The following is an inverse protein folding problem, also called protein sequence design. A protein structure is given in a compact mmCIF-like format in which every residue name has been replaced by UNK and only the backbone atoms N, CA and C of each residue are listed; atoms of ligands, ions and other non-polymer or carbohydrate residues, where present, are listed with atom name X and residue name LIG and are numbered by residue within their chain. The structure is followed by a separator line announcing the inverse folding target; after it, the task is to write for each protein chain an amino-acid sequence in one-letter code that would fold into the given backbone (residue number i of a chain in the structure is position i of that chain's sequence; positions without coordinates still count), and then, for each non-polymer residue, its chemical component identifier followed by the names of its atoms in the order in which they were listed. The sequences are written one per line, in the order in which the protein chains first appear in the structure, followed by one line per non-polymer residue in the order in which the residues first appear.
data_IF_462634817506
#
_entry.id   IF_462634817506
#
_cell.length_a   1.000
_cell.length_b   1.000
_cell.length_c   1.000
_cell.angle_alpha   90.00
_cell.angle_beta   90.00
_cell.angle_gamma   90.00
#
_symmetry.space_group_name_H-M   'P 1'
#
loop_
_entity.id
_entity.type
_entity.pdbx_description
1 polymer ?
#
# COMPACT_ATOMS: atom_id res chain seq x y z
N UNK A 1 -1.48 50.62 -8.01
CA UNK A 1 -3.13 50.38 -8.19
C UNK A 1 -3.06 49.78 -9.58
N UNK A 2 -2.51 50.64 -10.73
CA UNK A 2 -3.45 50.19 -11.67
C UNK A 2 -3.46 48.80 -12.16
N UNK A 3 -1.91 49.09 -12.05
CA UNK A 3 -1.28 47.45 -12.53
C UNK A 3 -1.14 46.32 -11.79
N UNK A 4 -1.71 46.49 -10.73
CA UNK A 4 -1.78 45.17 -9.90
C UNK A 4 -2.82 44.88 -9.76
N UNK A 5 -3.94 45.65 -10.51
CA UNK A 5 -5.38 45.00 -10.33
C UNK A 5 -5.58 43.80 -11.41
N UNK A 6 -4.91 44.41 -12.74
CA UNK A 6 -5.17 43.13 -13.86
C UNK A 6 -4.20 41.68 -13.44
N UNK A 7 -3.35 41.95 -12.61
CA UNK A 7 -2.41 40.86 -12.26
C UNK A 7 -3.43 40.23 -11.27
N UNK A 8 -3.61 40.51 -10.14
CA UNK A 8 -4.35 39.94 -9.77
C UNK A 8 -5.89 38.89 -9.71
N UNK A 9 -6.79 39.98 -11.18
CA UNK A 9 -6.87 38.81 -12.00
C UNK A 9 -6.47 37.91 -12.51
N UNK A 10 -5.42 38.10 -13.19
CA UNK A 10 -4.71 36.69 -14.00
C UNK A 10 -4.62 35.63 -12.82
N UNK A 11 -4.15 35.98 -11.96
CA UNK A 11 -4.12 35.06 -10.45
C UNK A 11 -4.80 34.47 -10.29
N UNK A 12 -6.08 35.30 -10.04
CA UNK A 12 -7.49 34.53 -9.88
C UNK A 12 -7.89 33.80 -10.80
N UNK A 13 -7.86 34.08 -12.59
CA UNK A 13 -8.20 33.54 -13.12
C UNK A 13 -7.70 31.96 -13.44
N UNK A 14 -6.50 32.38 -13.65
CA UNK A 14 -5.64 31.18 -13.50
C UNK A 14 -5.89 29.70 -12.36
N UNK A 15 -5.82 30.77 -11.05
CA UNK A 15 -6.28 29.73 -9.96
C UNK A 15 -7.45 29.20 -9.81
N UNK A 16 -8.96 29.77 -10.59
CA UNK A 16 -9.67 29.31 -10.68
C UNK A 16 -10.00 28.01 -12.06
N UNK A 17 -9.33 28.78 -13.28
CA UNK A 17 -9.13 27.46 -14.03
C UNK A 17 -8.52 26.31 -13.86
N UNK A 18 -7.42 26.08 -13.30
CA UNK A 18 -6.52 24.96 -12.40
C UNK A 18 -7.53 24.21 -11.48
N UNK A 19 -8.24 25.04 -10.90
CA UNK A 19 -9.05 24.17 -9.95
C UNK A 19 -10.04 23.65 -10.49
N UNK A 20 -10.65 23.95 -11.61
CA UNK A 20 -11.43 23.42 -12.14
C UNK A 20 -11.24 21.93 -13.45
N UNK A 21 -10.02 22.20 -13.71
CA UNK A 21 -9.21 21.41 -14.06
C UNK A 21 -9.34 20.34 -13.79
N UNK A 22 -8.91 20.52 -12.23
CA UNK A 22 -8.55 19.35 -11.22
C UNK A 22 -9.66 18.59 -10.80
N UNK A 23 -11.00 19.40 -10.43
CA UNK A 23 -12.53 19.02 -10.40
C UNK A 23 -12.42 17.96 -11.43
N UNK A 24 -12.49 18.19 -12.77
CA UNK A 24 -12.76 17.75 -13.89
C UNK A 24 -11.85 16.01 -13.99
N UNK A 25 -11.01 16.37 -13.56
CA UNK A 25 -9.95 15.17 -13.62
C UNK A 25 -10.45 13.91 -12.26
N UNK A 26 -10.84 14.88 -11.21
CA UNK A 26 -11.41 14.15 -10.23
C UNK A 26 -12.47 13.19 -10.70
N UNK A 27 -13.54 13.94 -10.98
CA UNK A 27 -14.84 13.15 -11.45
C UNK A 27 -15.04 12.63 -12.99
N UNK A 28 -13.49 12.26 -13.26
CA UNK A 28 -13.42 11.05 -14.51
C UNK A 28 -13.09 9.89 -13.64
N UNK A 29 -12.16 10.02 -12.32
CA UNK A 29 -11.71 9.28 -11.81
C UNK A 29 -12.92 8.36 -10.85
N UNK A 30 -14.02 9.62 -10.71
CA UNK A 30 -15.01 8.98 -9.67
C UNK A 30 -16.12 7.82 -10.83
N UNK A 31 -15.96 7.88 -12.12
CA UNK A 31 -17.09 7.16 -13.27
C UNK A 31 -15.89 6.02 -13.02
N UNK A 32 -14.97 5.89 -13.28
CA UNK A 32 -14.29 4.62 -13.09
C UNK A 32 -14.26 3.41 -11.86
N UNK A 33 -14.60 4.53 -10.69
CA UNK A 33 -14.56 3.44 -9.55
C UNK A 33 -16.16 3.12 -9.71
N UNK A 34 -16.99 3.58 -10.23
CA UNK A 34 -18.48 3.03 -9.85
C UNK A 34 -18.54 1.72 -10.59
N UNK A 35 -17.95 1.25 -11.53
CA UNK A 35 -17.09 -0.18 -11.21
C UNK A 35 -17.75 -1.36 -10.20
N UNK A 36 -16.85 -0.29 -9.06
CA UNK A 36 -17.21 -1.25 -7.70
C UNK A 36 -18.63 -1.46 -7.23
N UNK A 37 -19.78 -0.79 -7.48
CA UNK A 37 -21.06 -1.15 -7.46
C UNK A 37 -21.20 -2.45 -8.30
N UNK A 38 -20.34 -3.24 -8.93
CA UNK A 38 -20.91 -4.56 -9.21
C UNK A 38 -20.70 -5.74 -8.71
N UNK A 39 -19.84 -5.48 -7.33
CA UNK A 39 -19.38 -5.92 -6.53
C UNK A 39 -19.79 -6.17 -5.03
N UNK A 40 -20.33 -4.67 -4.59
CA UNK A 40 -20.46 -4.28 -3.18
C UNK A 40 -22.04 -3.54 -3.11
N UNK A 41 -22.80 -3.64 -2.10
CA UNK A 41 -23.72 -3.20 -2.00
C UNK A 41 -24.00 -1.83 -1.29
N UNK A 42 -23.04 -1.47 -0.45
CA UNK A 42 -22.46 0.13 -0.27
C UNK A 42 -21.42 0.62 -0.94
N UNK A 43 -21.68 1.62 -1.31
CA UNK A 43 -20.97 2.44 -2.08
C UNK A 43 -21.33 4.04 -1.63
N UNK A 44 -19.77 4.47 -1.24
CA UNK A 44 -20.30 6.18 -1.22
C UNK A 44 -19.13 6.79 -1.30
N UNK A 45 -18.89 7.95 -1.98
CA UNK A 45 -18.03 9.16 -3.05
C UNK A 45 -17.89 9.97 -1.94
N UNK A 46 -16.47 10.40 -1.42
CA UNK A 46 -16.29 11.49 -0.93
C UNK A 46 -14.78 12.16 -1.44
N UNK A 47 -15.05 13.70 -1.36
CA UNK A 47 -13.91 14.48 -1.56
C UNK A 47 -13.16 15.32 -0.55
N UNK A 48 -12.39 14.31 0.32
CA UNK A 48 -11.56 15.41 1.58
C UNK A 48 -10.81 16.37 0.80
N UNK A 49 -10.61 16.54 -0.33
CA UNK A 49 -10.03 17.81 -0.93
C UNK A 49 -9.88 17.67 -2.40
N UNK A 50 -9.29 19.17 -2.53
CA UNK A 50 -9.58 19.33 -4.24
C UNK A 50 -8.46 18.71 -5.43
N UNK A 51 -7.83 17.52 -4.80
CA UNK A 51 -6.88 16.62 -5.56
C UNK A 51 -6.89 15.74 -4.49
N UNK A 52 -8.16 15.11 -4.02
CA UNK A 52 -8.16 13.66 -3.59
C UNK A 52 -9.67 13.27 -3.59
N UNK A 53 -9.43 12.18 -4.19
CA UNK A 53 -11.49 11.24 -4.12
C UNK A 53 -10.91 10.23 -3.23
N UNK A 54 -12.34 9.68 -2.85
CA UNK A 54 -11.97 8.46 -1.73
C UNK A 54 -13.47 7.95 -2.31
N UNK A 55 -13.28 6.88 -2.79
CA UNK A 55 -14.86 5.35 -2.60
C UNK A 55 -14.39 4.80 -1.84
N UNK A 56 -15.63 4.90 -1.21
CA UNK A 56 -15.61 3.48 -0.12
C UNK A 56 -16.96 2.22 -0.26
N UNK A 57 -16.08 1.44 -0.16
CA UNK A 57 -17.25 0.27 -0.73
C UNK A 57 -17.34 -0.99 0.17
N UNK A 58 -18.64 -1.59 1.12
CA UNK A 58 -18.70 -2.24 1.87
C UNK A 58 -19.87 -2.85 1.21
N UNK A 59 -20.14 -4.23 2.05
CA UNK A 59 -21.57 -5.37 1.71
C UNK A 59 -20.88 -6.44 0.81
N UNK A 60 -19.42 -6.30 0.43
CA UNK A 60 -19.28 -8.07 -0.36
C UNK A 60 -19.14 -9.20 0.26
N UNK A 61 -19.07 -10.44 -0.14
CA UNK A 61 -18.91 -11.52 0.63
C UNK A 61 -17.71 -12.01 1.11
N UNK A 62 -15.99 -11.29 0.39
CA UNK A 62 -15.21 -11.42 0.57
C UNK A 62 -14.64 -10.54 1.15
N UNK A 63 -14.95 -8.96 0.49
CA UNK A 63 -14.38 -7.94 1.43
C UNK A 63 -15.19 -7.16 1.95
N UNK A 64 -14.41 -7.02 3.48
CA UNK A 64 -15.27 -6.52 4.45
C UNK A 64 -15.46 -4.56 4.20
N UNK A 65 -14.36 -4.14 3.94
CA UNK A 65 -14.31 -2.93 3.43
C UNK A 65 -13.34 -2.46 2.50
N UNK A 66 -13.42 -1.51 1.93
CA UNK A 66 -13.03 -1.39 0.57
C UNK A 66 -12.68 -0.01 0.63
N UNK A 67 -11.30 0.51 0.39
CA UNK A 67 -10.93 2.11 -0.16
C UNK A 67 -10.24 1.85 -1.48
N UNK A 68 -10.95 3.02 -2.14
CA UNK A 68 -10.23 3.22 -2.98
C UNK A 68 -9.91 5.24 -3.31
N UNK A 69 -8.54 5.39 -3.48
CA UNK A 69 -8.17 6.81 -2.89
C UNK A 69 -6.93 7.17 -3.75
N UNK A 70 -8.15 8.09 -4.82
CA UNK A 70 -7.38 8.90 -6.06
C UNK A 70 -6.68 9.89 -5.38
N UNK A 71 -4.97 9.94 -5.53
CA UNK A 71 -4.61 11.33 -5.04
C UNK A 71 -4.12 11.83 -6.94
N UNK A 72 -4.73 13.48 -6.79
CA UNK A 72 -3.69 13.99 -7.87
C UNK A 72 -2.68 14.68 -7.87
N UNK A 73 -1.62 14.86 -8.36
CA UNK A 73 -0.36 15.58 -8.05
C UNK A 73 -1.02 17.19 -7.79
N UNK A 74 -0.09 17.78 -6.95
CA UNK A 74 -0.53 19.14 -6.44
C UNK A 74 0.04 20.15 -7.41
N UNK A 75 -0.25 20.50 -8.37
CA UNK A 75 -0.07 21.57 -9.47
C UNK A 75 -1.28 22.44 -9.73
N UNK A 76 -1.91 22.92 -8.71
CA UNK A 76 -2.98 23.61 -8.74
C UNK A 76 -2.59 25.23 -7.96
N UNK A 77 -1.56 25.23 -7.59
CA UNK A 77 -1.06 26.97 -7.41
C UNK A 77 0.32 26.89 -8.30
N UNK A 78 0.13 28.51 -8.63
CA UNK A 78 1.49 28.62 -9.70
C UNK A 78 3.15 28.43 -8.82
N UNK A 79 3.41 28.76 -7.53
CA UNK A 79 4.44 28.17 -6.84
C UNK A 79 4.82 26.75 -6.46
N UNK A 80 3.41 25.97 -6.60
CA UNK A 80 3.85 24.38 -6.62
C UNK A 80 3.92 24.19 -7.93
N UNK A 81 3.92 24.76 -9.35
CA UNK A 81 4.70 24.28 -10.93
C UNK A 81 5.72 24.46 -10.66
N UNK A 82 6.44 25.32 -9.44
CA UNK A 82 7.95 25.40 -10.02
C UNK A 82 8.63 24.10 -8.67
N UNK A 83 7.61 23.63 -7.96
CA UNK A 83 8.33 22.62 -7.43
C UNK A 83 8.25 21.18 -7.83
N UNK A 84 8.68 19.91 -7.56
CA UNK A 84 8.68 18.82 -7.97
C UNK A 84 7.50 18.22 -7.27
N UNK A 85 6.55 18.37 -8.26
CA UNK A 85 4.68 17.58 -7.54
C UNK A 85 5.00 16.02 -7.55
N UNK A 86 4.52 15.47 -6.16
CA UNK A 86 4.46 13.98 -6.65
C UNK A 86 3.48 13.59 -8.07
N UNK A 87 3.57 12.68 -8.49
CA UNK A 87 2.78 12.12 -9.68
C UNK A 87 1.56 11.55 -9.07
N UNK A 88 0.46 11.96 -9.61
CA UNK A 88 -0.89 11.51 -9.30
C UNK A 88 -0.58 10.03 -8.97
N UNK A 89 -1.48 9.44 -8.22
CA UNK A 89 -1.27 7.82 -7.55
C UNK A 89 -2.64 7.24 -6.91
N UNK A 90 -2.93 6.52 -7.36
CA UNK A 90 -3.97 5.41 -6.33
C UNK A 90 -3.81 4.85 -5.29
N UNK A 91 -4.23 4.29 -4.51
CA UNK A 91 -4.18 3.47 -3.40
C UNK A 91 -5.69 2.71 -3.27
N UNK A 92 -5.37 1.63 -3.32
CA UNK A 92 -6.49 0.75 -3.33
C UNK A 92 -6.59 -0.14 -1.63
N UNK A 93 -7.31 -0.28 -0.62
CA UNK A 93 -6.81 -0.71 0.27
C UNK A 93 -8.21 -1.15 0.83
N UNK A 94 -7.99 -2.05 2.23
CA UNK A 94 -9.01 -2.62 2.83
C UNK A 94 -8.95 -3.83 3.94
N UNK A 95 -10.26 -4.28 4.11
CA UNK A 95 -10.43 -5.42 4.74
C UNK A 95 -10.96 -6.53 4.41
N UNK A 96 -10.18 -7.92 4.29
CA UNK A 96 -10.90 -8.86 4.11
C UNK A 96 -11.63 -9.94 5.00
N UNK A 97 -12.59 -10.72 4.83
CA UNK A 97 -13.60 -11.46 5.84
C UNK A 97 -12.80 -12.15 6.65
N UNK A 98 -11.84 -12.58 6.06
CA UNK A 98 -11.19 -14.39 6.11
C UNK A 98 -9.78 -14.15 6.30
N UNK A 99 -8.18 -14.87 6.95
CA UNK A 99 -7.55 -14.57 6.95
C UNK A 99 -6.27 -15.43 5.52
N UNK A 100 -6.56 -14.50 4.63
CA UNK A 100 -5.44 -14.81 3.59
C UNK A 100 -4.13 -14.94 4.04
N UNK A 101 -3.58 -16.33 3.26
CA UNK A 101 -1.91 -15.53 3.86
C UNK A 101 -0.89 -15.13 2.88
N UNK A 102 -0.06 -14.63 3.85
CA UNK A 102 0.64 -13.07 3.58
C UNK A 102 1.07 -13.33 2.28
N UNK A 103 1.21 -12.17 1.69
CA UNK A 103 1.75 -11.94 0.46
C UNK A 103 2.11 -10.28 0.08
N UNK A 104 3.54 -9.87 -0.24
CA UNK A 104 3.92 -8.97 -0.30
C UNK A 104 4.64 -8.81 -1.66
N UNK A 105 4.30 -7.69 -2.62
CA UNK A 105 4.82 -7.40 -3.94
C UNK A 105 5.65 -5.83 -3.97
N UNK A 106 6.69 -5.66 -4.10
CA UNK A 106 6.72 -4.08 -4.64
C UNK A 106 7.90 -3.96 -5.53
N UNK A 107 7.93 -3.25 -6.38
CA UNK A 107 9.40 -2.91 -7.21
C UNK A 107 10.51 -2.05 -6.22
N UNK A 108 11.37 -2.56 -6.89
CA UNK A 108 12.62 -2.59 -6.21
C UNK A 108 13.19 -1.43 -5.82
N UNK A 109 12.81 -0.15 -6.59
CA UNK A 109 12.85 1.17 -6.00
C UNK A 109 12.45 1.60 -5.02
N UNK A 110 10.90 0.98 -4.31
CA UNK A 110 10.37 0.74 -3.10
C UNK A 110 11.02 0.05 -2.00
N UNK A 111 11.33 0.71 -0.96
CA UNK A 111 11.00 -0.13 0.33
C UNK A 111 9.86 -0.36 0.89
N UNK A 112 9.33 -1.28 0.76
CA UNK A 112 8.11 -1.73 1.55
C UNK A 112 8.42 -2.05 3.38
N UNK A 113 8.21 -0.75 4.26
CA UNK A 113 8.14 -1.07 5.66
C UNK A 113 6.75 -1.83 6.21
N UNK A 114 6.94 -3.22 6.25
CA UNK A 114 5.69 -3.54 6.96
C UNK A 114 6.59 -4.55 7.81
N UNK A 115 5.57 -5.25 9.05
CA UNK A 115 6.93 -6.10 10.20
C UNK A 115 6.12 -7.54 9.50
N UNK A 116 5.46 -7.98 8.37
CA UNK A 116 5.15 -8.69 8.30
C UNK A 116 6.43 -9.41 7.24
N UNK A 117 6.77 -8.94 6.87
CA UNK A 117 7.97 -9.05 5.80
C UNK A 117 8.99 -9.75 6.52
N UNK A 118 9.62 -9.78 7.74
CA UNK A 118 10.24 -10.34 8.90
C UNK A 118 9.83 -11.62 8.98
N UNK A 119 9.13 -11.95 8.63
CA UNK A 119 8.11 -13.43 8.85
C UNK A 119 7.96 -14.44 7.34
N UNK A 120 8.05 -13.39 6.40
CA UNK A 120 8.04 -14.06 5.26
C UNK A 120 8.96 -14.05 4.19
N UNK A 121 9.48 -15.55 3.47
CA UNK A 121 9.94 -16.01 3.05
C UNK A 121 10.23 -15.54 1.43
N UNK A 122 11.41 -14.90 0.70
CA UNK A 122 11.19 -14.35 -0.45
C UNK A 122 11.21 -15.37 -0.95
N UNK A 123 10.22 -14.87 -2.23
CA UNK A 123 10.32 -16.11 -3.42
C UNK A 123 10.77 -15.68 -4.60
N UNK A 124 11.48 -16.07 -5.04
CA UNK A 124 12.86 -16.24 -6.30
C UNK A 124 12.16 -16.14 -7.45
N UNK A 125 11.87 -15.00 -8.41
CA UNK A 125 11.47 -14.39 -9.27
C UNK A 125 12.42 -14.81 -10.55
N UNK A 126 12.20 -16.01 -11.15
CA UNK A 126 13.71 -15.63 -13.06
C UNK A 126 13.15 -15.05 -13.74
N UNK A 127 11.64 -14.61 -13.74
CA UNK A 127 10.91 -13.74 -15.02
C UNK A 127 10.95 -12.16 -14.61
N UNK A 128 10.64 -11.66 -13.17
CA UNK A 128 10.41 -10.44 -13.06
C UNK A 128 11.27 -9.90 -12.14
N UNK A 129 12.68 -9.64 -13.00
CA UNK A 129 13.60 -8.47 -11.70
C UNK A 129 13.27 -7.23 -11.65
N UNK A 130 12.24 -6.61 -12.00
CA UNK A 130 11.59 -4.99 -11.20
C UNK A 130 11.26 -5.13 -10.24
N UNK A 131 10.49 -6.51 -9.32
CA UNK A 131 10.20 -6.91 -8.50
C UNK A 131 10.53 -7.63 -7.12
N UNK A 132 10.50 -7.26 -5.97
CA UNK A 132 10.67 -8.14 -4.66
C UNK A 132 9.19 -8.51 -4.44
N UNK A 133 9.29 -10.17 -4.38
CA UNK A 133 7.90 -10.81 -3.60
C UNK A 133 8.53 -11.90 -2.25
N UNK A 134 7.77 -11.82 -1.42
CA UNK A 134 7.79 -12.28 -0.51
C UNK A 134 6.45 -13.18 -0.38
N UNK A 135 6.22 -14.13 0.77
CA UNK A 135 5.10 -15.11 1.34
C UNK A 135 4.58 -15.76 0.04
N UNK A 136 3.47 -15.81 0.36
CA UNK A 136 2.43 -16.94 -0.28
C UNK A 136 1.90 -16.91 -1.70
N UNK A 137 2.67 -16.82 -2.72
CA UNK A 137 1.79 -16.12 -4.05
C UNK A 137 1.80 -17.45 -5.42
N UNK A 138 0.39 -17.24 -5.36
CA UNK A 138 0.37 -18.08 -6.81
C UNK A 138 -0.18 -17.15 -8.17
N UNK A 139 -0.13 -18.17 -9.22
CA UNK A 139 0.00 -17.43 -10.86
C UNK A 139 -1.18 -16.36 -10.64
N UNK A 140 -2.16 -16.59 -10.06
CA UNK A 140 -2.96 -15.02 -10.23
C UNK A 140 -2.59 -13.92 -9.98
N UNK A 141 -1.72 -13.80 -8.68
CA UNK A 141 -1.10 -12.47 -8.35
C UNK A 141 0.15 -12.35 -9.27
N UNK A 142 0.96 -13.32 -9.83
CA UNK A 142 1.85 -13.30 -10.27
C UNK A 142 1.44 -12.50 -11.98
N UNK A 143 0.49 -13.16 -12.39
CA UNK A 143 0.09 -12.54 -13.49
C UNK A 143 -0.34 -11.06 -13.29
N UNK A 144 -0.84 -11.20 -12.14
CA UNK A 144 -1.65 -9.70 -12.17
C UNK A 144 -0.31 -8.58 -11.99
N UNK A 145 0.54 -8.82 -11.38
CA UNK A 145 1.62 -7.67 -11.27
C UNK A 145 2.47 -8.09 -12.56
N UNK A 146 2.35 -8.57 -13.45
CA UNK A 146 3.01 -8.79 -14.62
C UNK A 146 2.58 -7.81 -15.47
N UNK A 147 1.25 -7.67 -15.51
CA UNK A 147 -0.11 -7.08 -16.69
C UNK A 147 -0.13 -5.72 -16.36
N UNK A 148 -0.30 -5.47 -14.83
CA UNK A 148 -0.07 -4.26 -14.35
C UNK A 148 0.66 -3.46 -13.58
N UNK A 149 1.43 -2.76 -14.00
CA UNK A 149 2.34 -1.97 -13.44
C UNK A 149 2.04 -0.91 -12.03
N UNK A 150 2.33 -2.10 -11.26
CA UNK A 150 1.99 -1.59 -10.00
C UNK A 150 2.89 -1.21 -8.87
N UNK A 151 3.43 -0.24 -8.26
CA UNK A 151 4.08 -0.12 -7.33
C UNK A 151 4.41 -0.96 -5.89
N UNK A 152 3.41 -1.10 -5.32
CA UNK A 152 3.42 -2.20 -3.99
C UNK A 152 1.66 -2.65 -4.33
N UNK A 153 2.24 -3.84 -3.92
CA UNK A 153 0.67 -4.49 -3.42
C UNK A 153 1.44 -5.44 -2.68
N UNK A 154 0.07 -6.01 -1.64
CA UNK A 154 0.48 -6.74 -0.31
C UNK A 154 -1.13 -7.34 0.02
N UNK A 155 -1.19 -8.61 0.85
CA UNK A 155 -2.32 -8.76 1.57
C UNK A 155 -1.51 -9.48 2.92
N UNK A 156 -1.96 -9.09 4.21
CA UNK A 156 -1.44 -9.01 5.50
C UNK A 156 -2.40 -9.33 6.58
N UNK A 157 -2.63 -10.21 7.47
CA UNK A 157 -3.14 -10.19 8.60
C UNK A 157 -2.12 -9.80 9.85
N UNK A 158 -0.75 -9.57 9.63
CA UNK A 158 0.21 -9.04 10.29
C UNK A 158 0.30 -7.57 11.04
N UNK A 159 0.26 -7.05 11.45
CA UNK A 159 0.05 -5.51 12.12
C UNK A 159 1.37 -4.90 11.11
N UNK A 160 1.26 -3.50 10.67
CA UNK A 160 2.05 -2.79 9.67
C UNK A 160 3.40 -2.47 10.35
N UNK A 161 3.22 -1.99 11.71
CA UNK A 161 4.26 -1.63 12.65
C UNK A 161 3.86 -2.74 14.16
N UNK A 162 5.27 -2.83 15.42
CA UNK A 162 5.05 -3.37 16.16
C UNK A 162 4.55 -2.46 17.29
N UNK A 163 4.27 -1.30 16.75
CA UNK A 163 4.22 -0.43 18.26
C UNK A 163 2.34 -0.40 18.01
N UNK A 164 1.58 -1.03 17.08
CA UNK A 164 -0.01 -0.75 17.36
C UNK A 164 -0.58 -1.85 18.01
N UNK A 165 -1.60 -1.68 18.61
CA UNK A 165 -2.20 -3.00 19.26
C UNK A 165 -2.85 -4.01 17.85
N UNK A 166 -2.81 -5.15 18.59
CA UNK A 166 -2.25 -6.58 17.59
C UNK A 166 -3.96 -6.74 17.27
N UNK A 167 -4.72 -5.83 16.36
CA UNK A 167 -5.60 -6.31 15.47
C UNK A 167 -5.17 -7.39 14.34
N UNK A 168 -5.33 -8.37 14.49
CA UNK A 168 -4.66 -9.29 13.34
C UNK A 168 -5.64 -9.45 12.36
N UNK A 169 -6.42 -8.93 11.80
CA UNK A 169 -7.52 -8.35 10.51
C UNK A 169 -6.48 -8.30 9.55
N UNK A 170 -7.12 -9.12 8.52
CA UNK A 170 -6.52 -9.57 7.20
C UNK A 170 -6.89 -7.92 6.36
N UNK A 171 -5.65 -7.18 6.13
CA UNK A 171 -5.38 -6.23 4.96
C UNK A 171 -5.12 -6.16 3.74
N UNK A 172 -5.59 -5.45 3.15
CA UNK A 172 -4.81 -5.32 1.90
C UNK A 172 -4.93 -3.91 1.67
N UNK A 173 -3.41 -3.89 0.33
CA UNK A 173 -2.89 -2.61 0.45
C UNK A 173 -2.32 -2.47 -1.12
N UNK A 174 -2.69 -2.09 -2.34
CA UNK A 174 -2.25 -1.42 -3.63
C UNK A 174 -2.46 -0.19 -3.70
N UNK A 175 -0.84 0.18 -4.43
CA UNK A 175 -0.37 1.45 -4.67
C UNK A 175 0.18 1.16 -6.08
N UNK A 176 -0.21 2.55 -6.91
CA UNK A 176 0.59 2.25 -8.32
C UNK A 176 0.24 4.01 -9.16
N UNK A 177 -0.08 4.80 -10.67
CA UNK A 177 -0.27 5.12 -11.24
C UNK A 177 -1.36 5.43 -11.53
N UNK A 178 -2.31 6.67 -11.10
CA UNK A 178 -3.79 6.68 -11.62
C UNK A 178 -4.08 5.76 -12.94
N UNK A 179 -3.32 5.61 -13.88
CA UNK A 179 -3.48 5.27 -15.42
C UNK A 179 -4.02 3.86 -15.28
N UNK A 180 -3.45 3.18 -13.83
CA UNK A 180 -4.14 1.74 -13.46
C UNK A 180 -5.80 1.39 -13.59
N UNK A 181 -6.46 2.68 -12.82
CA UNK A 181 -8.00 2.75 -13.05
C UNK A 181 -8.40 3.10 -14.51
N UNK A 182 -7.42 3.58 -15.71
CA UNK A 182 -8.21 3.36 -17.08
C UNK A 182 -7.32 2.35 -17.83
N UNK A 183 -7.00 1.03 -16.90
CA UNK A 183 -6.15 -0.25 -17.77
C UNK A 183 -7.79 -1.09 -17.52
N UNK A 184 -8.24 -1.83 -18.66
CA UNK A 184 -8.95 -2.49 -19.29
C UNK A 184 -8.74 -3.52 -18.04
N UNK A 185 -9.78 -4.12 -17.29
CA UNK A 185 -10.17 -5.37 -16.68
C UNK A 185 -9.70 -5.01 -15.42
N UNK A 186 -8.36 -4.33 -15.07
CA UNK A 186 -7.51 -4.12 -13.70
C UNK A 186 -8.03 -4.22 -12.90
N UNK A 187 -9.73 -3.05 -12.63
CA UNK A 187 -10.64 -3.18 -11.45
C UNK A 187 -10.60 -5.05 -11.35
N UNK A 188 -11.53 -5.49 -12.33
CA UNK A 188 -12.26 -6.43 -12.40
C UNK A 188 -11.01 -7.94 -11.99
N UNK A 189 -9.77 -7.58 -12.43
CA UNK A 189 -8.50 -9.12 -12.22
C UNK A 189 -8.17 -8.87 -10.57
N UNK A 190 -8.03 -6.97 -10.06
CA UNK A 190 -7.98 -7.56 -8.56
C UNK A 190 -8.90 -7.75 -7.37
N UNK A 191 -10.57 -7.61 -7.99
CA UNK A 191 -11.20 -7.79 -6.98
C UNK A 191 -11.67 -9.71 -7.69
N UNK A 192 -11.27 -10.29 -8.94
CA UNK A 192 -10.94 -11.45 -8.74
C UNK A 192 -10.25 -12.08 -7.94
N UNK A 193 -9.18 -11.50 -7.67
CA UNK A 193 -7.88 -11.71 -6.18
C UNK A 193 -8.58 -11.59 -5.06
N UNK A 194 -9.22 -10.53 -4.94
CA UNK A 194 -9.92 -10.54 -3.68
C UNK A 194 -10.56 -11.55 -2.92
N UNK A 195 -11.20 -12.00 -4.14
CA UNK A 195 -12.61 -12.97 -3.99
C UNK A 195 -12.11 -14.29 -3.76
N UNK A 196 -11.04 -14.55 -4.42
CA UNK A 196 -9.76 -16.02 -4.79
C UNK A 196 -10.38 -16.44 -2.94
N UNK A 197 -11.09 -17.74 -2.63
CA UNK A 197 -10.94 -17.86 -0.72
C UNK A 197 -9.75 -19.32 -1.03
N UNK A 198 -8.45 -18.55 -0.61
CA UNK A 198 -7.75 -18.64 0.19
C UNK A 198 -7.16 -18.52 1.45
N UNK A 199 -7.67 -19.38 2.21
CA UNK A 199 -7.04 -19.82 3.84
C UNK A 199 -6.13 -19.80 4.18
N UNK A 200 -5.20 -18.87 5.17
CA UNK A 200 -4.10 -19.92 5.82
C UNK A 200 -4.72 -20.55 6.92
N UNK A 201 -3.52 -21.59 7.06
CA UNK A 201 -3.63 -22.38 8.18
C UNK A 201 -3.70 -21.84 9.30
N UNK A 202 -4.46 -22.32 10.40
CA UNK A 202 -4.26 -21.60 11.82
C UNK A 202 -2.97 -22.08 12.43
N UNK A 203 -2.59 -23.29 12.19
CA UNK A 203 -0.85 -23.55 12.90
C UNK A 203 -0.12 -22.07 11.70
N UNK A 204 -0.46 -22.07 10.70
CA UNK A 204 1.12 -20.86 10.56
C UNK A 204 0.36 -19.45 11.00
N UNK A 205 -0.96 -19.08 11.18
CA UNK A 205 -1.13 -17.91 11.92
C UNK A 205 -0.87 -17.90 13.03
N UNK A 206 -0.99 -19.36 13.66
CA UNK A 206 -1.05 -19.21 15.19
C UNK A 206 0.75 -18.83 16.03
N UNK A 207 1.63 -19.61 14.47
CA UNK A 207 3.20 -19.18 14.75
C UNK A 207 3.31 -17.94 14.45
N UNK A 208 2.72 -17.42 13.60
CA UNK A 208 3.25 -15.78 12.99
C UNK A 208 2.28 -15.16 13.85
N UNK A 209 1.52 -14.87 14.96
CA UNK A 209 1.19 -14.24 16.18
C UNK A 209 2.09 -14.30 16.53
N UNK A 210 2.40 -15.63 17.29
CA UNK A 210 3.77 -15.76 18.41
C UNK A 210 5.18 -15.05 17.92
N UNK A 211 5.09 -14.99 16.97
CA UNK A 211 6.45 -13.99 16.41
C UNK A 211 6.38 -12.91 16.58
N UNK A 212 4.80 -12.40 16.69
CA UNK A 212 5.24 -11.02 16.40
C UNK A 212 4.70 -10.34 18.29
N UNK A 213 4.29 -11.44 18.48
CA UNK A 213 4.13 -10.90 19.91
C UNK A 213 5.36 -10.72 20.70
N UNK A 214 6.41 -11.87 20.43
CA UNK A 214 7.89 -11.74 21.04
C UNK A 214 8.14 -10.43 20.69
N UNK A 215 8.43 -10.22 19.16
CA UNK A 215 8.84 -8.69 18.73
C UNK A 215 8.37 -7.52 19.02
N UNK A 216 7.00 -7.65 19.75
CA UNK A 216 6.49 -6.70 20.59
C UNK A 216 6.61 -6.50 21.92
N UNK A 217 7.32 -7.47 22.56
CA UNK A 217 7.66 -7.56 23.99
C UNK A 217 9.08 -6.65 23.40
N UNK A 218 10.02 -7.55 22.82
CA UNK A 218 11.11 -6.99 22.92
C UNK A 218 11.36 -5.63 22.36
N UNK A 219 10.04 -4.77 21.30
CA UNK A 219 10.05 -3.55 21.78
C UNK A 219 10.09 -2.70 22.40
N UNK A 220 9.00 -3.03 23.15
CA UNK A 220 8.45 -2.70 24.64
C UNK A 220 9.44 -2.76 25.40
N UNK A 221 10.72 -3.64 25.63
CA UNK A 221 12.05 -3.64 26.44
C UNK A 221 12.76 -2.82 26.04
N UNK A 222 13.26 -2.71 24.23
CA UNK A 222 13.88 -1.57 24.02
C UNK A 222 13.20 -0.56 24.67
N UNK A 223 12.47 0.26 23.94
CA UNK A 223 11.76 1.26 24.77
C UNK A 223 12.08 1.90 26.33
N UNK A 224 11.90 0.76 27.04
CA UNK A 224 12.09 1.05 28.31
C UNK A 224 13.63 1.65 28.44
N UNK A 225 14.46 1.15 27.93
CA UNK A 225 16.29 1.49 28.03
C UNK A 225 16.33 2.63 27.92
N UNK A 226 17.36 3.33 28.60
CA UNK A 226 17.72 5.20 28.05
C UNK A 226 18.08 4.98 27.03
N UNK A 227 18.60 6.64 26.77
CA UNK A 227 18.85 6.87 25.03
C UNK A 227 20.42 6.40 25.04
N UNK A 228 21.31 6.41 26.38
CA UNK A 228 22.63 5.85 26.28
C UNK A 228 22.27 4.03 26.17
N UNK A 229 22.15 3.66 26.85
CA UNK A 229 21.92 1.95 26.50
C UNK A 229 21.08 1.47 25.07
N UNK A 230 20.08 2.18 24.48
CA UNK A 230 19.70 2.34 23.10
C UNK A 230 20.89 2.27 21.69
N UNK A 231 22.12 3.56 22.38
CA UNK A 231 23.07 4.11 21.86
C UNK A 231 24.27 2.49 21.79
N UNK A 232 24.25 2.17 22.77
CA UNK A 232 25.21 1.09 22.99
C UNK A 232 25.01 0.17 22.41
N UNK A 233 23.70 -0.39 22.09
CA UNK A 233 23.28 -1.59 22.10
C UNK A 233 23.42 -1.67 20.27
N UNK A 234 23.06 -0.22 19.66
CA UNK A 234 23.49 -0.22 18.01
C UNK A 234 24.39 -0.23 17.84
N UNK A 235 25.94 0.48 18.79
CA UNK A 235 27.22 0.02 18.67
C UNK A 235 27.86 -1.29 18.66
N UNK A 236 26.99 -2.03 19.34
CA UNK A 236 27.55 -3.46 19.52
C UNK A 236 26.68 -4.88 18.59
N UNK A 237 25.39 -4.13 18.27
CA UNK A 237 25.08 -4.92 17.18
C UNK A 237 25.73 -4.54 15.42
N UNK A 238 26.33 -3.48 15.36
CA UNK A 238 26.93 -3.07 14.36
C UNK A 238 28.33 -3.79 14.23
N UNK A 239 28.95 -4.67 15.22
CA UNK A 239 30.57 -4.74 15.39
C UNK A 239 30.11 -6.62 15.37
N UNK A 240 29.33 -7.19 15.96
CA UNK A 240 29.15 -8.37 15.42
C UNK A 240 29.01 -9.04 13.65
N UNK A 241 29.73 -9.58 13.37
CA UNK A 241 29.99 -10.12 11.86
C UNK A 241 29.20 -11.62 12.41
N UNK A 242 28.04 -11.30 11.17
CA UNK A 242 27.25 -12.44 10.90
C UNK A 242 27.68 -13.79 10.79
N UNK A 243 28.34 -14.64 11.70
CA UNK A 243 28.63 -16.24 11.51
C UNK A 243 27.68 -16.82 10.76
N UNK A 244 28.01 -17.25 9.88
CA UNK A 244 27.19 -18.05 8.94
C UNK A 244 27.96 -19.73 9.26
N UNK A 245 27.11 -20.12 9.65
CA UNK A 245 27.46 -21.64 10.18
C UNK A 245 28.29 -22.13 9.08
N UNK A 246 29.32 -22.63 9.14
CA UNK A 246 29.98 -23.21 7.65
C UNK A 246 29.39 -24.91 7.96
N UNK A 247 28.49 -25.16 6.67
CA UNK A 247 27.80 -26.27 6.37
C UNK A 247 29.02 -27.20 6.43
N UNK A 248 29.05 -28.47 7.61
CA UNK A 248 29.70 -29.56 7.50
C UNK A 248 29.40 -30.24 6.51
N UNK A 249 30.03 -30.59 5.24
CA UNK A 249 30.00 -31.36 4.26
C UNK A 249 30.41 -32.99 4.67
N UNK A 250 29.13 -33.73 5.06
CA UNK A 250 29.36 -35.00 5.26
C UNK A 250 28.89 -35.31 4.15
N UNK A 251 29.81 -36.60 3.79
CA UNK A 251 30.04 -37.36 2.94
C UNK A 251 30.68 -37.11 1.03
#
# INVERSE_FOLDING_TARGET
MIVELPVVILIISISIFLFQKKKRELDSYKALTETFKEWFSLHLNIFPSIHQFVTLCGGNQYVRTLYCIVSLSKDFCLSQLFLSSPSSQIVITGYLKSHRPNFYVHKNRYKLKHAGLSYSKKYLLNTNKDYQVYGVVNNTILDFISKYDVDIFYCSYVPKTVETCPLFESNFYLRGSTKLLQTEGFLSNLMKILEEDVVDTEKRINEIKKKHMLDVEKFREEEKLGFFEKLKNEAIKKTQPVVQPIKKNKK
#
